data_IF_510645580240
#
_entry.id   IF_510645580240
#
_cell.length_a   1.000
_cell.length_b   1.000
_cell.length_c   1.000
_cell.angle_alpha   90.00
_cell.angle_beta   90.00
_cell.angle_gamma   90.00
#
_symmetry.space_group_name_H-M   'P 1'
#
loop_
_entity.id
_entity.type
_entity.pdbx_description
1 polymer ?
#
# COMPACT_ATOMS: atom_id res chain seq x y z
N UNK A 1 -31.18 0.54 -23.63
CA UNK A 1 -29.79 0.86 -23.32
C UNK A 1 -29.29 1.24 -22.41
N UNK A 2 -28.76 1.21 -21.56
CA UNK A 2 -27.67 1.87 -20.31
C UNK A 2 -26.59 3.08 -21.13
N UNK A 3 -26.14 4.04 -20.30
CA UNK A 3 -25.40 5.20 -21.00
C UNK A 3 -24.00 4.21 -21.73
N UNK A 4 -23.55 2.78 -21.83
CA UNK A 4 -22.61 2.05 -22.51
C UNK A 4 -23.26 1.96 -23.90
N UNK A 5 -24.92 2.08 -24.12
CA UNK A 5 -25.46 1.43 -25.18
C UNK A 5 -25.48 -0.24 -25.04
N UNK A 6 -25.24 -0.44 -23.92
CA UNK A 6 -25.82 -2.20 -23.31
C UNK A 6 -27.49 -2.00 -23.54
N UNK A 7 -27.89 -3.50 -23.47
CA UNK A 7 -29.19 -3.60 -23.50
C UNK A 7 -28.88 -5.47 -23.01
N UNK A 8 -29.81 -5.44 -21.77
CA UNK A 8 -29.74 -6.02 -20.42
C UNK A 8 -30.22 -6.38 -19.15
N UNK A 9 -29.88 -7.26 -18.49
CA UNK A 9 -30.21 -7.68 -17.18
C UNK A 9 -29.72 -8.69 -16.53
N UNK A 10 -29.67 -8.39 -14.89
CA UNK A 10 -29.33 -9.81 -14.25
C UNK A 10 -30.49 -10.81 -14.11
N UNK A 11 -30.59 -12.34 -13.75
CA UNK A 11 -31.35 -12.68 -13.46
C UNK A 11 -30.72 -13.26 -11.90
N UNK A 12 -31.77 -12.49 -11.39
CA UNK A 12 -32.06 -13.61 -9.80
C UNK A 12 -32.10 -14.81 -8.97
N UNK A 13 -32.88 -15.52 -10.17
CA UNK A 13 -32.85 -16.83 -9.47
C UNK A 13 -31.76 -18.01 -10.40
N UNK A 14 -32.78 -18.94 -10.11
CA UNK A 14 -32.11 -20.01 -11.26
C UNK A 14 -32.96 -20.01 -12.15
N UNK A 15 -31.90 -19.58 -13.50
CA UNK A 15 -32.86 -19.54 -15.03
C UNK A 15 -33.04 -21.16 -15.13
N UNK A 16 -33.84 -21.75 -15.72
CA UNK A 16 -34.14 -22.89 -16.36
C UNK A 16 -34.24 -22.57 -17.39
N UNK A 17 -33.74 -23.61 -18.66
CA UNK A 17 -33.84 -23.14 -19.96
C UNK A 17 -33.79 -25.12 -20.45
N UNK A 18 -34.52 -24.76 -21.88
CA UNK A 18 -34.51 -26.03 -22.68
C UNK A 18 -33.45 -25.98 -23.64
N UNK A 19 -32.98 -27.37 -24.53
CA UNK A 19 -32.34 -27.54 -25.86
C UNK A 19 -33.07 -27.58 -26.75
N UNK A 20 -34.54 -27.94 -26.23
CA UNK A 20 -35.83 -28.22 -27.53
C UNK A 20 -36.36 -26.70 -27.67
N UNK A 21 -36.36 -26.29 -28.82
CA UNK A 21 -36.99 -24.92 -29.03
C UNK A 21 -38.56 -25.31 -28.74
N UNK A 22 -39.39 -26.74 -29.09
CA UNK A 22 -40.67 -26.65 -29.18
C UNK A 22 -41.10 -26.68 -27.97
N UNK A 23 -40.73 -27.51 -26.53
CA UNK A 23 -40.52 -26.96 -25.62
C UNK A 23 -40.48 -25.34 -24.90
N UNK A 24 -39.78 -24.92 -25.18
CA UNK A 24 -39.75 -23.64 -24.39
C UNK A 24 -40.67 -22.75 -25.40
N UNK A 25 -41.01 -22.74 -26.70
CA UNK A 25 -42.93 -22.30 -27.62
C UNK A 25 -43.64 -22.53 -26.90
N UNK A 26 -43.89 -24.03 -26.12
CA UNK A 26 -44.88 -24.29 -25.39
C UNK A 26 -44.88 -23.59 -23.78
N UNK A 27 -43.74 -23.43 -23.47
CA UNK A 27 -44.31 -22.57 -22.10
C UNK A 27 -44.31 -21.07 -22.35
N UNK A 28 -43.85 -20.68 -23.53
CA UNK A 28 -43.71 -19.22 -23.45
C UNK A 28 -45.12 -19.11 -24.20
N UNK A 29 -45.98 -20.12 -25.01
CA UNK A 29 -47.17 -19.83 -25.64
C UNK A 29 -48.33 -20.35 -25.07
N UNK A 30 -48.39 -20.72 -23.51
CA UNK A 30 -49.26 -21.42 -22.54
C UNK A 30 -50.33 -20.75 -22.15
N UNK A 31 -50.32 -19.41 -23.02
CA UNK A 31 -51.77 -18.08 -22.35
C UNK A 31 -52.39 -17.09 -23.54
N UNK A 32 -53.23 -17.72 -24.19
CA UNK A 32 -53.80 -17.18 -25.44
C UNK A 32 -54.37 -15.76 -25.87
N UNK A 33 -53.27 -14.68 -25.21
CA UNK A 33 -53.60 -13.46 -25.24
C UNK A 33 -52.57 -12.60 -25.36
N UNK A 34 -51.24 -13.70 -25.02
CA UNK A 34 -50.05 -12.26 -24.93
C UNK A 34 -49.04 -12.78 -26.11
N UNK A 35 -48.29 -11.75 -26.42
CA UNK A 35 -46.79 -11.67 -27.24
C UNK A 35 -45.84 -12.15 -26.49
N UNK A 36 -45.57 -13.52 -26.87
CA UNK A 36 -44.53 -14.41 -26.31
C UNK A 36 -43.05 -13.82 -26.58
N UNK A 37 -42.43 -13.96 -25.51
CA UNK A 37 -40.96 -13.57 -25.74
C UNK A 37 -40.06 -15.32 -25.48
N UNK A 38 -39.42 -15.23 -26.49
CA UNK A 38 -38.38 -16.63 -26.46
C UNK A 38 -36.93 -16.17 -26.18
N UNK A 39 -36.15 -16.29 -25.35
CA UNK A 39 -34.78 -16.00 -25.38
C UNK A 39 -34.03 -17.62 -26.04
N UNK A 40 -33.53 -16.57 -27.26
CA UNK A 40 -31.81 -17.93 -27.52
C UNK A 40 -30.81 -17.43 -27.11
N UNK A 41 -30.35 -18.48 -26.01
CA UNK A 41 -29.22 -17.95 -25.15
C UNK A 41 -27.73 -18.90 -26.16
N UNK A 42 -26.89 -18.39 -26.29
CA UNK A 42 -25.66 -18.80 -26.80
C UNK A 42 -24.50 -19.09 -25.34
N UNK A 43 -24.33 -20.54 -25.41
CA UNK A 43 -23.83 -20.70 -24.24
C UNK A 43 -21.95 -20.81 -24.59
N UNK A 44 -21.49 -19.81 -23.82
CA UNK A 44 -20.09 -20.24 -23.77
C UNK A 44 -18.99 -21.54 -23.41
N UNK A 45 -17.96 -21.69 -23.61
CA UNK A 45 -17.50 -22.97 -22.21
C UNK A 45 -17.36 -22.64 -20.87
N UNK A 46 -17.41 -21.64 -20.55
CA UNK A 46 -17.20 -20.45 -19.30
C UNK A 46 -18.41 -20.50 -18.85
N UNK A 47 -19.60 -20.07 -19.86
CA UNK A 47 -21.04 -19.88 -18.73
C UNK A 47 -21.93 -20.38 -19.66
N UNK A 48 -21.25 -22.22 -19.04
CA UNK A 48 -22.45 -23.36 -19.35
C UNK A 48 -23.42 -23.68 -18.27
N UNK A 49 -24.61 -24.19 -18.67
CA UNK A 49 -25.96 -24.18 -17.24
C UNK A 49 -25.09 -25.65 -17.89
N UNK A 50 -25.95 -26.00 -16.67
CA UNK A 50 -26.03 -27.51 -15.80
C UNK A 50 -26.64 -28.67 -16.56
N UNK A 51 -26.75 -29.60 -17.18
CA UNK A 51 -27.45 -30.15 -17.94
C UNK A 51 -28.23 -31.35 -16.57
N UNK A 52 -29.74 -31.02 -16.30
CA UNK A 52 -30.25 -31.98 -15.18
C UNK A 52 -31.31 -32.69 -15.86
N UNK A 53 -30.96 -32.94 -17.62
CA UNK A 53 -31.57 -34.42 -17.88
C UNK A 53 -31.73 -35.65 -17.21
N UNK A 54 -30.73 -36.03 -16.27
CA UNK A 54 -30.38 -37.03 -15.71
C UNK A 54 -31.19 -37.01 -14.07
N UNK A 55 -31.54 -36.18 -13.52
CA UNK A 55 -32.10 -35.83 -12.45
C UNK A 55 -33.82 -35.06 -12.52
N UNK A 56 -33.93 -34.61 -13.49
CA UNK A 56 -35.14 -34.07 -13.60
C UNK A 56 -36.27 -35.13 -13.37
N UNK A 57 -37.22 -34.62 -13.34
CA UNK A 57 -38.45 -35.36 -13.48
C UNK A 57 -39.21 -35.15 -14.50
N UNK A 58 -38.84 -34.53 -15.75
CA UNK A 58 -39.08 -34.56 -16.89
C UNK A 58 -37.66 -34.56 -18.00
N UNK A 59 -37.07 -35.51 -17.99
CA UNK A 59 -35.57 -35.50 -18.91
C UNK A 59 -36.14 -35.58 -20.57
N UNK A 60 -37.16 -35.74 -20.35
CA UNK A 60 -37.33 -35.28 -21.99
C UNK A 60 -37.26 -33.73 -22.68
N UNK A 61 -37.35 -32.79 -21.50
CA UNK A 61 -37.08 -31.34 -21.31
C UNK A 61 -36.00 -30.97 -21.67
N UNK A 62 -35.41 -32.02 -22.10
CA UNK A 62 -33.70 -31.66 -21.81
C UNK A 62 -32.96 -30.48 -21.29
N UNK A 63 -33.42 -30.61 -19.98
CA UNK A 63 -33.53 -28.81 -18.82
C UNK A 63 -32.06 -28.57 -18.90
N UNK A 64 -31.48 -27.18 -18.99
CA UNK A 64 -30.40 -26.37 -18.74
C UNK A 64 -30.58 -25.64 -17.49
N UNK A 65 -30.26 -25.69 -16.49
CA UNK A 65 -30.06 -25.04 -14.90
C UNK A 65 -28.56 -23.94 -15.17
N UNK A 66 -29.04 -22.39 -15.30
CA UNK A 66 -28.52 -21.95 -15.09
C UNK A 66 -27.89 -20.88 -13.61
N UNK A 67 -27.34 -20.68 -12.93
CA UNK A 67 -26.84 -20.33 -11.44
C UNK A 67 -27.55 -18.78 -11.15
N UNK A 68 -27.60 -18.81 -10.31
CA UNK A 68 -28.31 -17.51 -9.73
C UNK A 68 -27.48 -16.07 -10.09
N UNK A 69 -28.24 -14.97 -10.18
CA UNK A 69 -27.13 -13.94 -10.64
C UNK A 69 -26.58 -13.79 -12.04
N UNK A 70 -27.05 -14.88 -13.26
CA UNK A 70 -26.41 -14.95 -14.47
C UNK A 70 -26.68 -13.56 -14.95
N UNK A 71 -25.86 -12.90 -15.91
CA UNK A 71 -26.07 -11.51 -16.87
C UNK A 71 -26.34 -11.78 -17.76
N UNK A 72 -27.05 -10.91 -18.83
CA UNK A 72 -27.85 -11.54 -19.88
C UNK A 72 -27.85 -10.30 -20.83
N UNK A 73 -26.96 -10.49 -21.87
CA UNK A 73 -26.88 -9.06 -22.84
C UNK A 73 -27.85 -9.03 -24.26
N UNK A 74 -28.72 -8.14 -24.39
CA UNK A 74 -29.53 -8.72 -25.89
C UNK A 74 -28.40 -8.52 -27.03
N UNK A 75 -28.08 -9.41 -27.78
CA UNK A 75 -27.23 -8.98 -29.11
C UNK A 75 -28.57 -8.44 -29.78
N UNK A 76 -29.45 -9.53 -30.07
CA UNK A 76 -30.85 -9.00 -31.41
C UNK A 76 -31.70 -9.33 -30.90
N UNK A 77 -32.72 -8.52 -31.75
CA UNK A 77 -33.90 -9.32 -31.28
C UNK A 77 -34.82 -9.40 -32.50
N UNK A 78 -35.72 -10.44 -33.52
CA UNK A 78 -36.58 -9.99 -34.39
C UNK A 78 -37.95 -10.92 -33.87
N UNK A 79 -38.47 -11.16 -34.61
CA UNK A 79 -40.31 -11.57 -34.64
C UNK A 79 -40.58 -12.70 -35.70
N UNK A 80 -40.87 -13.66 -35.01
CA UNK A 80 -41.03 -15.53 -35.60
C UNK A 80 -42.54 -15.61 -35.51
N UNK A 81 -43.58 -14.87 -36.36
CA UNK A 81 -45.04 -14.80 -35.93
C UNK A 81 -45.80 -14.59 -34.88
N UNK A 82 -46.17 -14.88 -34.29
CA UNK A 82 -46.94 -14.48 -32.76
C UNK A 82 -45.47 -14.21 -31.87
N UNK A 83 -44.09 -14.84 -32.27
CA UNK A 83 -43.31 -14.61 -30.64
C UNK A 83 -42.34 -13.89 -31.31
N UNK A 84 -41.83 -12.68 -30.46
CA UNK A 84 -40.56 -11.81 -30.33
C UNK A 84 -38.78 -13.08 -29.61
N UNK A 85 -38.67 -13.14 -30.75
CA UNK A 85 -37.32 -13.83 -30.21
C UNK A 85 -36.04 -12.66 -30.01
N UNK A 86 -35.71 -13.20 -28.96
CA UNK A 86 -34.44 -12.08 -28.91
C UNK A 86 -33.39 -13.01 -28.08
N UNK A 87 -31.83 -12.64 -29.29
CA UNK A 87 -30.92 -13.83 -28.83
C UNK A 87 -29.88 -13.32 -27.86
N UNK A 88 -29.53 -13.86 -26.64
CA UNK A 88 -28.54 -13.28 -25.53
C UNK A 88 -27.55 -13.97 -25.50
N UNK A 89 -26.77 -13.36 -25.17
CA UNK A 89 -25.00 -13.64 -24.86
C UNK A 89 -25.22 -13.82 -22.69
N UNK A 90 -24.87 -15.28 -21.80
CA UNK A 90 -24.63 -15.07 -20.93
C UNK A 90 -23.72 -14.66 -20.55
N UNK A 91 -23.33 -14.40 -18.99
CA UNK A 91 -22.27 -14.55 -18.63
C UNK A 91 -22.47 -14.59 -17.02
N UNK A 92 -21.82 -15.38 -16.55
CA UNK A 92 -22.29 -16.10 -14.63
C UNK A 92 -20.83 -15.33 -14.37
N UNK A 93 -21.06 -15.15 -13.16
CA UNK A 93 -20.00 -14.73 -12.21
C UNK A 93 -19.91 -16.11 -11.15
N UNK A 94 -18.51 -16.33 -12.07
CA UNK A 94 -17.80 -17.30 -11.21
C UNK A 94 -16.38 -16.95 -10.29
N UNK A 95 -15.86 -15.79 -9.83
CA UNK A 95 -15.40 -14.91 -9.04
C UNK A 95 -15.88 -14.77 -7.93
N UNK A 96 -17.64 -14.56 -7.92
CA UNK A 96 -18.23 -14.30 -6.82
C UNK A 96 -17.50 -15.36 -5.57
N UNK A 97 -17.03 -14.65 -4.28
CA UNK A 97 -16.93 -15.04 -2.74
C UNK A 97 -18.06 -15.70 -2.65
N UNK A 98 -17.99 -16.78 -1.73
CA UNK A 98 -18.64 -17.16 -0.96
C UNK A 98 -18.79 -16.74 0.34
N UNK A 99 -20.62 -16.39 1.29
CA UNK A 99 -20.42 -15.65 2.34
C UNK A 99 -19.51 -15.80 3.07
N UNK A 100 -19.30 -16.79 3.81
CA UNK A 100 -17.77 -17.11 4.62
C UNK A 100 -16.31 -16.47 3.98
N UNK A 101 -16.55 -15.86 2.90
CA UNK A 101 -15.54 -15.44 2.27
C UNK A 101 -15.12 -14.24 2.24
N UNK A 102 -16.78 -13.50 1.76
CA UNK A 102 -16.98 -12.55 1.73
C UNK A 102 -16.37 -11.80 3.56
N UNK A 103 -17.02 -12.59 4.44
CA UNK A 103 -17.33 -12.20 6.10
C UNK A 103 -15.90 -12.12 6.37
N UNK A 104 -14.70 -12.88 5.94
CA UNK A 104 -13.82 -13.12 6.24
C UNK A 104 -12.59 -11.97 5.38
N UNK A 105 -13.12 -11.58 4.55
CA UNK A 105 -12.16 -10.57 3.70
C UNK A 105 -11.37 -9.55 4.61
N UNK A 106 -11.98 -9.09 5.43
CA UNK A 106 -11.23 -7.94 6.13
C UNK A 106 -9.95 -8.80 7.13
N UNK A 107 -10.77 -9.70 8.08
CA UNK A 107 -9.84 -10.27 8.53
C UNK A 107 -8.27 -10.90 8.08
N UNK A 108 -8.65 -11.38 7.17
CA UNK A 108 -7.47 -11.61 5.84
C UNK A 108 -6.76 -10.56 5.26
N UNK A 109 -6.92 -9.74 5.27
CA UNK A 109 -6.57 -8.58 4.47
C UNK A 109 -5.41 -7.67 5.90
N UNK A 110 -6.03 -8.02 7.00
CA UNK A 110 -5.26 -7.36 8.66
C UNK A 110 -4.11 -8.54 8.72
N UNK A 111 -4.55 -9.98 8.77
CA UNK A 111 -3.86 -10.60 8.92
C UNK A 111 -2.40 -10.75 7.46
N UNK A 112 -2.90 -10.24 6.43
CA UNK A 112 -1.72 -10.35 5.35
C UNK A 112 -1.13 -9.19 5.37
N UNK A 113 -1.37 -8.19 6.12
CA UNK A 113 -0.40 -6.98 6.77
C UNK A 113 0.45 -7.19 7.56
N UNK A 114 -0.10 -8.23 8.95
CA UNK A 114 0.71 -8.51 9.55
C UNK A 114 1.67 -9.41 8.74
N UNK A 115 1.27 -10.52 7.96
CA UNK A 115 2.46 -11.06 7.61
C UNK A 115 3.66 -10.85 7.08
N UNK A 116 3.42 -9.74 5.96
CA UNK A 116 3.81 -9.11 5.50
C UNK A 116 5.33 -7.38 6.08
N UNK A 117 4.77 -7.56 7.42
CA UNK A 117 5.40 -6.67 8.35
C UNK A 117 6.64 -7.77 8.84
N UNK A 118 5.95 -8.88 9.46
CA UNK A 118 6.55 -10.08 9.99
C UNK A 118 7.91 -10.85 9.10
N UNK A 119 7.10 -10.63 7.40
CA UNK A 119 8.38 -10.90 6.70
C UNK A 119 9.41 -10.09 6.84
N UNK A 120 8.86 -8.92 6.41
CA UNK A 120 9.93 -8.04 5.86
C UNK A 120 11.02 -7.66 7.63
N UNK A 121 10.91 -7.69 8.40
CA UNK A 121 11.76 -7.81 9.87
C UNK A 121 12.80 -9.03 9.69
N UNK A 122 11.83 -10.12 9.28
CA UNK A 122 12.74 -10.85 9.67
C UNK A 122 13.43 -11.38 8.37
N UNK A 123 13.29 -11.22 7.14
CA UNK A 123 14.08 -11.30 5.93
C UNK A 123 15.39 -9.79 6.25
N UNK A 124 15.21 -8.83 7.14
CA UNK A 124 15.88 -7.93 7.18
C UNK A 124 16.92 -8.14 8.37
N UNK A 125 16.67 -9.38 9.15
CA UNK A 125 17.75 -10.13 10.08
C UNK A 125 16.97 -8.92 11.38
N UNK A 126 15.57 -8.51 11.90
CA UNK A 126 15.46 -8.23 12.95
C UNK A 126 15.57 -8.94 13.83
N UNK A 127 16.14 -8.72 15.34
CA UNK A 127 15.78 -10.00 16.30
C UNK A 127 14.38 -10.20 16.59
N UNK A 128 14.55 -11.95 16.95
CA UNK A 128 12.99 -12.18 17.32
C UNK A 128 12.59 -11.75 18.62
N UNK A 129 13.07 -11.43 19.43
CA UNK A 129 13.01 -10.33 20.55
C UNK A 129 12.34 -9.47 20.74
N UNK A 130 12.25 -8.66 20.11
CA UNK A 130 11.81 -7.59 19.56
C UNK A 130 10.25 -7.44 18.57
N UNK A 131 10.69 -8.94 17.99
CA UNK A 131 9.50 -8.61 17.03
C UNK A 131 8.12 -9.78 17.86
N UNK A 132 8.35 -10.32 18.73
CA UNK A 132 7.10 -10.41 19.81
C UNK A 132 5.90 -9.94 19.63
N UNK A 133 5.73 -8.65 19.58
CA UNK A 133 4.47 -8.41 19.68
C UNK A 133 3.81 -8.25 18.69
N UNK A 134 4.08 -8.33 17.40
CA UNK A 134 3.45 -8.49 16.19
C UNK A 134 3.02 -9.95 15.93
N UNK A 135 3.97 -11.14 16.74
CA UNK A 135 3.21 -12.25 16.89
C UNK A 135 2.31 -12.27 17.56
N UNK A 136 2.54 -11.71 18.65
CA UNK A 136 1.20 -11.67 19.06
C UNK A 136 -0.10 -11.29 19.05
N UNK A 137 0.13 -9.96 18.20
CA UNK A 137 -1.26 -9.62 17.25
C UNK A 137 -1.70 -10.20 16.35
N UNK A 138 -0.70 -10.99 15.81
CA UNK A 138 -1.17 -12.14 14.90
C UNK A 138 -2.66 -12.81 15.23
N UNK A 139 -1.68 -13.71 16.65
CA UNK A 139 -1.93 -14.37 16.78
C UNK A 139 -3.63 -14.36 17.64
N UNK A 140 -3.77 -13.18 17.95
CA UNK A 140 -4.97 -12.34 18.74
C UNK A 140 -6.33 -12.31 17.38
N UNK A 141 -5.38 -11.47 16.52
CA UNK A 141 -6.15 -11.42 15.15
C UNK A 141 -6.54 -13.07 14.71
N UNK A 142 -6.00 -13.93 14.68
CA UNK A 142 -6.40 -14.66 14.15
C UNK A 142 -7.63 -15.64 14.84
N UNK A 143 -7.20 -15.33 16.24
CA UNK A 143 -8.39 -16.16 17.15
C UNK A 143 -9.97 -15.37 17.00
N UNK A 144 -9.88 -14.20 16.00
CA UNK A 144 -11.14 -13.43 16.69
C UNK A 144 -12.08 -14.00 15.56
N UNK A 145 -13.69 -13.71 15.67
CA UNK A 145 -14.45 -14.08 14.74
C UNK A 145 -14.21 -13.57 13.58
N UNK A 146 -14.60 -13.71 12.04
CA UNK A 146 -14.08 -13.21 10.93
C UNK A 146 -14.95 -12.19 10.93
N UNK A 147 -16.19 -12.07 11.10
CA UNK A 147 -17.19 -10.54 11.50
C UNK A 147 -16.79 -9.59 12.34
N UNK A 148 -16.32 -9.65 13.19
CA UNK A 148 -15.01 -9.14 14.24
C UNK A 148 -14.40 -7.59 13.66
N UNK A 149 -14.47 -7.88 12.08
CA UNK A 149 -13.46 -6.99 11.07
C UNK A 149 -14.30 -6.12 10.37
N UNK A 150 -15.66 -7.03 9.85
CA UNK A 150 -16.56 -5.90 8.97
C UNK A 150 -16.72 -4.56 9.84
N UNK A 151 -16.93 -4.55 10.81
CA UNK A 151 -16.88 -3.01 11.52
C UNK A 151 -15.76 -2.20 11.20
N UNK A 152 -15.72 -1.15 10.73
CA UNK A 152 -14.92 0.24 10.19
C UNK A 152 -13.89 0.28 11.26
N UNK A 153 -14.43 0.66 12.62
CA UNK A 153 -13.56 0.93 13.86
C UNK A 153 -13.42 -0.36 14.35
N UNK A 154 -13.54 -1.48 14.75
CA UNK A 154 -12.62 -2.55 14.74
C UNK A 154 -11.14 -2.87 14.28
N UNK A 155 -11.30 -2.58 12.84
CA UNK A 155 -10.24 -3.49 11.39
C UNK A 155 -9.32 -2.06 11.87
N UNK A 156 -9.73 -0.57 11.85
CA UNK A 156 -8.91 0.25 12.04
C UNK A 156 -8.03 0.16 13.24
N UNK A 157 -8.26 0.32 14.63
CA UNK A 157 -8.25 0.23 15.59
C UNK A 157 -7.01 -0.96 15.68
N UNK A 158 -7.34 -2.09 15.43
CA UNK A 158 -6.35 -3.55 15.38
C UNK A 158 -5.26 -2.93 14.64
N UNK A 159 -5.25 -2.14 13.10
CA UNK A 159 -4.40 -1.84 12.45
C UNK A 159 -3.42 -0.85 12.93
N UNK A 160 -4.13 0.01 13.46
CA UNK A 160 -3.42 1.23 14.25
C UNK A 160 -2.40 0.64 15.41
N UNK A 161 -2.89 -0.68 16.11
CA UNK A 161 -2.12 -1.32 16.97
C UNK A 161 -0.98 -1.85 16.45
N UNK A 162 -0.94 -2.90 15.01
CA UNK A 162 -0.03 -3.43 14.38
C UNK A 162 1.43 -2.64 14.19
N UNK A 163 0.82 -1.22 13.44
CA UNK A 163 1.58 0.12 13.13
C UNK A 163 2.35 0.91 14.16
N UNK A 164 1.19 0.92 15.28
CA UNK A 164 2.02 1.22 16.57
C UNK A 164 3.26 0.00 17.13
N UNK A 165 3.00 -1.28 16.78
CA UNK A 165 3.87 -2.23 17.25
C UNK A 165 4.98 -1.98 16.42
N UNK A 166 5.08 -2.30 15.15
CA UNK A 166 5.93 -1.81 14.11
C UNK A 166 6.68 -0.74 14.34
N UNK A 167 6.30 0.61 15.06
CA UNK A 167 7.27 2.10 15.17
C UNK A 167 8.02 1.74 16.28
N UNK A 168 7.39 1.06 17.37
CA UNK A 168 8.21 0.87 18.80
C UNK A 168 9.40 0.01 18.59
N UNK A 169 9.11 -1.57 17.18
CA UNK A 169 10.58 -1.89 17.33
C UNK A 169 11.37 -1.10 16.49
N UNK A 170 11.08 -0.28 15.71
CA UNK A 170 12.05 0.54 15.21
C UNK A 170 12.33 1.60 15.85
N UNK A 171 11.92 1.95 17.02
CA UNK A 171 11.83 2.80 18.14
C UNK A 171 13.16 1.78 19.18
N UNK A 172 12.81 0.86 19.29
CA UNK A 172 14.12 0.20 20.14
C UNK A 172 15.17 -0.69 19.26
N UNK A 173 15.29 -0.26 18.13
CA UNK A 173 16.09 -1.72 16.95
C UNK A 173 17.45 -0.81 17.14
N UNK A 174 17.76 0.63 17.94
CA UNK A 174 18.94 0.87 18.11
C UNK A 174 19.40 1.05 19.58
N UNK A 175 18.80 0.05 19.94
CA UNK A 175 19.56 -0.06 21.40
C UNK A 175 20.34 -1.35 21.26
N UNK A 176 21.74 -1.35 21.48
CA UNK A 176 23.04 -2.49 21.35
C UNK A 176 22.17 -3.91 22.09
N UNK A 177 21.36 -4.03 22.97
CA UNK A 177 21.13 -4.76 23.92
C UNK A 177 20.49 -5.46 23.68
N UNK A 178 19.28 -5.01 22.72
CA UNK A 178 18.54 -5.68 20.93
C UNK A 178 19.24 -6.75 20.34
N UNK A 179 20.59 -6.35 19.93
CA UNK A 179 21.83 -7.18 19.05
C UNK A 179 22.46 -7.81 19.91
N UNK A 180 22.38 -7.58 21.31
CA UNK A 180 23.17 -8.62 22.57
C UNK A 180 23.12 -10.04 22.62
N UNK A 181 21.91 -10.92 22.14
CA UNK A 181 21.57 -11.86 22.36
C UNK A 181 21.84 -13.10 20.81
N UNK A 182 22.01 -11.97 19.83
CA UNK A 182 22.09 -12.40 18.37
C UNK A 182 23.31 -12.71 18.38
N UNK A 183 24.18 -14.26 18.84
CA UNK A 183 25.38 -14.32 18.93
C UNK A 183 25.48 -15.05 17.67
N UNK A 184 25.11 -15.02 16.40
CA UNK A 184 25.88 -14.96 14.91
C UNK A 184 26.39 -14.29 14.00
N UNK A 185 27.46 -15.18 13.56
CA UNK A 185 28.46 -14.66 12.63
C UNK A 185 28.14 -13.49 11.32
N UNK A 186 26.47 -13.47 11.45
CA UNK A 186 26.03 -12.12 10.79
C UNK A 186 25.76 -10.90 11.50
N UNK A 187 25.69 -10.77 12.74
CA UNK A 187 25.13 -9.69 13.14
C UNK A 187 25.35 -8.29 12.85
N UNK A 188 26.53 -8.28 11.90
CA UNK A 188 26.85 -6.86 10.99
C UNK A 188 26.17 -6.67 10.33
N UNK A 189 25.64 -7.75 9.46
CA UNK A 189 24.79 -8.05 7.95
C UNK A 189 23.73 -7.71 8.35
N UNK A 190 22.85 -8.23 9.38
CA UNK A 190 22.05 -8.22 10.03
C UNK A 190 21.54 -6.55 10.23
N UNK A 191 22.27 -5.34 10.84
CA UNK A 191 22.03 -4.70 11.23
C UNK A 191 21.66 -3.63 9.95
N UNK A 192 23.15 -3.70 8.85
CA UNK A 192 23.11 -3.59 7.60
C UNK A 192 21.86 -3.44 7.14
N UNK A 193 21.02 -4.79 7.14
CA UNK A 193 20.15 -4.98 6.39
C UNK A 193 18.85 -4.23 6.92
N UNK A 194 18.60 -3.80 8.47
CA UNK A 194 17.89 -3.74 9.40
C UNK A 194 17.42 -2.22 9.02
N UNK A 195 18.89 -1.53 8.81
CA UNK A 195 18.97 -0.14 8.74
C UNK A 195 18.37 0.44 7.43
N UNK A 196 18.46 -0.49 6.22
CA UNK A 196 17.88 -0.63 4.84
C UNK A 196 16.23 -0.49 4.95
N UNK A 197 15.98 -1.39 5.73
CA UNK A 197 14.66 -1.70 6.36
C UNK A 197 13.95 -0.26 6.34
N UNK A 198 14.53 -0.35 7.93
CA UNK A 198 14.36 1.44 8.39
C UNK A 198 14.13 3.02 7.38
N UNK A 199 15.10 2.82 6.35
CA UNK A 199 15.57 3.47 5.30
C UNK A 199 14.02 3.71 4.44
N UNK A 200 13.98 2.32 4.02
CA UNK A 200 12.75 2.41 3.13
C UNK A 200 11.58 2.30 3.48
N UNK A 201 11.17 2.58 4.62
CA UNK A 201 9.86 2.55 5.37
C UNK A 201 9.61 4.29 5.72
N UNK A 202 10.74 5.00 5.58
CA UNK A 202 11.00 6.24 5.96
C UNK A 202 11.23 6.66 7.69
N UNK A 203 11.86 5.98 8.28
CA UNK A 203 12.59 5.53 9.33
C UNK A 203 13.69 5.97 9.52
N UNK A 204 14.16 7.06 9.01
CA UNK A 204 15.68 7.36 8.05
C UNK A 204 16.47 7.99 9.13
N UNK A 205 16.21 8.29 10.69
CA UNK A 205 16.49 8.58 11.70
C UNK A 205 17.36 7.01 12.32
N UNK A 206 16.27 6.44 12.47
CA UNK A 206 16.61 5.04 13.10
C UNK A 206 17.51 3.99 12.35
N UNK A 207 17.67 4.61 10.92
CA UNK A 207 18.43 3.83 9.77
C UNK A 207 19.96 4.50 10.22
N UNK A 208 20.20 5.76 10.27
CA UNK A 208 21.07 6.47 10.49
C UNK A 208 22.13 6.19 12.00
N UNK A 209 20.76 5.98 12.88
CA UNK A 209 21.39 5.51 14.25
C UNK A 209 22.21 3.96 14.54
N UNK A 210 21.22 2.85 13.33
CA UNK A 210 21.69 1.32 13.24
C UNK A 210 23.19 1.78 12.71
N UNK A 211 23.40 2.22 11.83
CA UNK A 211 24.36 2.25 10.54
C UNK A 211 25.73 2.90 11.87
N UNK A 212 25.21 4.00 12.77
CA UNK A 212 26.32 4.47 13.32
C UNK A 212 26.72 3.39 14.32
N UNK A 213 25.56 2.87 14.88
CA UNK A 213 26.00 1.49 16.06
C UNK A 213 26.47 0.53 15.57
N UNK A 214 26.45 0.01 14.13
CA UNK A 214 27.47 -0.60 13.15
C UNK A 214 28.94 -0.01 13.08
N UNK A 215 28.95 0.85 12.91
CA UNK A 215 30.57 1.73 12.37
C UNK A 215 30.92 1.67 13.94
N UNK A 216 30.78 2.00 15.02
CA UNK A 216 31.44 2.08 16.40
C UNK A 216 31.89 0.30 16.50
N UNK A 217 31.31 -0.93 15.94
CA UNK A 217 31.88 -2.47 16.24
C UNK A 217 33.05 -2.56 15.72
N UNK A 218 34.09 -1.49 15.04
CA UNK A 218 34.99 -1.64 14.46
C UNK A 218 35.61 -1.06 14.96
N UNK A 219 35.98 -0.35 15.96
CA UNK A 219 37.10 -0.13 16.77
C UNK A 219 37.70 -0.39 17.94
N UNK A 220 37.55 -2.35 18.18
CA UNK A 220 37.78 -2.85 18.29
C UNK A 220 39.11 -3.86 18.70
N UNK A 221 39.61 -3.33 18.14
CA UNK A 221 41.11 -3.86 17.77
C UNK A 221 42.22 -2.35 18.11
N UNK A 222 42.74 -2.01 19.28
CA UNK A 222 43.35 -1.14 19.68
C UNK A 222 44.68 -0.57 18.89
N UNK A 223 44.80 -0.66 17.84
CA UNK A 223 45.50 0.16 16.90
C UNK A 223 45.19 1.25 16.24
N UNK A 224 45.45 2.26 17.56
CA UNK A 224 45.29 4.06 16.40
C UNK A 224 45.81 3.79 15.11
N UNK A 225 44.93 4.03 14.28
CA UNK A 225 45.30 4.26 12.98
C UNK A 225 45.85 5.82 12.89
N UNK A 226 46.96 5.59 12.44
CA UNK A 226 47.46 7.27 12.49
C UNK A 226 46.23 7.69 11.38
N UNK A 227 45.61 8.85 11.52
CA UNK A 227 45.55 9.92 10.91
C UNK A 227 46.79 10.56 10.01
N UNK A 228 46.80 9.91 8.92
CA UNK A 228 47.39 9.89 7.45
C UNK A 228 46.38 10.68 6.42
N UNK A 229 46.64 11.70 5.99
CA UNK A 229 45.78 12.42 5.34
C UNK A 229 45.75 11.68 3.41
N UNK A 230 45.98 10.63 3.79
CA UNK A 230 45.57 9.98 1.50
C UNK A 230 45.40 8.94 1.94
N UNK A 231 43.97 8.43 2.08
CA UNK A 231 43.32 7.52 1.62
C UNK A 231 42.21 7.45 1.87
N UNK A 232 41.17 8.29 0.70
CA UNK A 232 39.61 7.84 0.71
C UNK A 232 39.00 6.44 1.01
N UNK A 233 38.92 6.49 1.96
CA UNK A 233 37.37 5.69 1.99
C UNK A 233 36.39 6.38 1.47
N UNK A 234 35.47 5.98 0.41
CA UNK A 234 34.23 6.69 0.05
C UNK A 234 33.56 6.09 1.12
N UNK A 235 32.23 7.30 1.39
CA UNK A 235 31.03 6.64 1.80
C UNK A 235 30.48 5.26 1.55
N UNK A 236 30.20 4.47 2.33
CA UNK A 236 30.06 2.89 2.07
C UNK A 236 28.46 3.28 0.98
N UNK A 237 28.45 2.50 0.11
CA UNK A 237 26.87 2.26 -0.62
C UNK A 237 25.59 2.75 0.21
N UNK A 238 25.82 2.26 1.49
CA UNK A 238 24.41 2.40 2.08
C UNK A 238 24.30 3.73 2.62
N UNK A 239 25.01 4.35 2.98
CA UNK A 239 24.75 6.05 2.86
C UNK A 239 24.12 6.47 1.71
N UNK A 240 24.76 6.31 0.50
CA UNK A 240 24.20 6.64 -0.87
C UNK A 240 22.66 6.19 -0.77
N UNK A 241 22.29 4.82 -0.85
CA UNK A 241 20.96 4.47 -0.76
C UNK A 241 19.98 5.40 0.13
N UNK A 242 20.12 5.71 1.57
CA UNK A 242 19.71 6.57 2.50
C UNK A 242 19.21 8.18 2.42
N UNK A 243 20.56 8.04 1.36
CA UNK A 243 20.70 9.74 0.89
C UNK A 243 19.75 9.47 -0.54
N UNK A 244 19.38 8.75 -1.29
CA UNK A 244 18.68 8.81 -3.04
C UNK A 244 16.97 8.58 -2.79
N UNK A 245 17.26 7.26 -1.11
CA UNK A 245 15.62 7.16 -0.79
C UNK A 245 15.02 8.45 -0.03
N UNK A 246 16.21 9.89 0.34
CA UNK A 246 15.57 10.69 1.23
C UNK A 246 15.05 12.09 -0.25
N UNK A 247 16.10 11.67 -1.08
CA UNK A 247 15.64 12.63 -2.15
C UNK A 247 14.82 11.76 -3.43
N UNK A 248 14.21 10.41 -3.26
CA UNK A 248 13.28 10.41 -3.72
C UNK A 248 12.18 10.24 -3.63
N UNK A 249 11.79 10.14 -2.29
CA UNK A 249 10.86 10.57 -1.23
C UNK A 249 10.11 12.12 -0.73
N UNK A 250 10.92 13.05 -0.77
CA UNK A 250 10.66 14.10 -0.66
C UNK A 250 10.93 14.66 -2.02
N UNK A 251 10.60 14.73 -3.37
CA UNK A 251 11.54 14.91 -4.34
C UNK A 251 11.36 16.41 -4.43
N UNK A 252 12.42 16.91 -4.41
CA UNK A 252 13.04 18.05 -4.61
C UNK A 252 12.19 19.57 -4.25
N UNK A 253 11.55 19.24 -2.85
CA UNK A 253 10.61 20.19 -2.13
C UNK A 253 11.21 20.67 -0.86
N UNK A 254 11.54 21.94 -1.04
CA UNK A 254 11.85 22.17 0.37
C UNK A 254 10.49 22.03 1.46
N UNK A 255 11.22 21.96 2.77
CA UNK A 255 12.18 22.06 3.13
C UNK A 255 13.01 20.63 3.63
N UNK A 256 13.90 20.78 3.59
CA UNK A 256 14.54 19.25 3.78
C UNK A 256 14.73 18.65 5.23
N UNK A 257 14.94 17.63 6.24
CA UNK A 257 14.86 16.58 7.29
C UNK A 257 15.80 17.45 7.66
N UNK A 258 15.71 17.53 9.22
CA UNK A 258 16.86 17.87 10.09
C UNK A 258 17.57 17.05 10.39
N UNK A 259 17.36 15.77 10.25
CA UNK A 259 18.41 15.14 9.55
C UNK A 259 20.01 15.18 8.79
N UNK A 260 19.56 15.51 7.74
CA UNK A 260 20.33 16.06 6.85
C UNK A 260 21.36 17.15 7.25
N UNK A 261 20.76 17.74 8.40
CA UNK A 261 21.86 19.19 8.55
C UNK A 261 22.68 18.72 9.84
N UNK A 262 21.80 18.11 11.07
CA UNK A 262 22.33 16.99 11.86
C UNK A 262 23.79 16.46 11.33
N UNK A 263 23.56 15.60 10.29
CA UNK A 263 24.25 14.41 9.76
C UNK A 263 25.45 15.65 9.54
N UNK A 264 25.28 16.88 8.34
CA UNK A 264 26.74 17.47 8.27
C UNK A 264 26.44 18.08 9.54
N UNK A 265 26.39 18.94 10.49
CA UNK A 265 26.88 19.25 11.76
C UNK A 265 27.50 18.41 12.61
N UNK A 266 27.31 17.48 12.31
CA UNK A 266 28.19 16.49 13.45
C UNK A 266 29.91 15.84 12.67
N UNK A 267 29.87 16.58 11.61
CA UNK A 267 31.06 16.15 10.62
C UNK A 267 31.54 14.55 10.01
N UNK A 268 30.13 13.93 9.69
CA UNK A 268 30.07 12.75 9.40
C UNK A 268 30.34 12.63 7.61
N UNK A 269 29.48 13.29 7.18
CA UNK A 269 29.52 12.92 6.00
C UNK A 269 30.65 13.93 5.22
N UNK A 270 32.15 13.20 5.14
CA UNK A 270 32.70 14.19 4.59
C UNK A 270 33.64 12.82 3.49
N UNK A 271 33.23 12.01 3.19
CA UNK A 271 33.49 11.32 1.85
C UNK A 271 32.96 11.67 0.44
N UNK A 272 33.46 11.33 -0.76
CA UNK A 272 33.50 11.93 -1.92
C UNK A 272 32.47 11.49 -2.58
N UNK A 273 30.71 12.13 -2.37
CA UNK A 273 30.11 11.89 -3.80
C UNK A 273 30.27 11.64 -5.28
N UNK A 274 29.38 10.84 -5.94
CA UNK A 274 29.24 11.19 -7.58
C UNK A 274 29.45 12.79 -7.62
N UNK A 275 29.85 13.28 -9.33
CA UNK A 275 30.08 14.14 -9.20
C UNK A 275 28.55 15.71 -9.22
N UNK A 276 27.56 14.77 -9.26
CA UNK A 276 26.14 15.55 -9.05
C UNK A 276 26.19 15.88 -7.25
N UNK A 277 26.47 14.61 -6.38
CA UNK A 277 26.48 14.77 -4.89
C UNK A 277 27.58 15.89 -4.49
N UNK A 278 28.80 15.82 -4.79
CA UNK A 278 30.03 16.86 -5.19
C UNK A 278 29.40 18.41 -5.31
N UNK A 279 28.63 18.44 -6.12
CA UNK A 279 28.22 19.82 -6.44
C UNK A 279 27.08 20.01 -5.40
N UNK A 280 26.34 19.11 -4.87
CA UNK A 280 25.45 19.42 -4.03
C UNK A 280 25.69 19.88 -2.68
N UNK A 281 26.97 19.44 -1.81
CA UNK A 281 27.96 19.20 -1.21
C UNK A 281 28.29 20.88 -0.76
N UNK A 282 29.22 21.14 -2.32
CA UNK A 282 29.43 22.21 -2.34
C UNK A 282 28.96 23.34 -2.83
N UNK A 283 27.61 22.99 -2.89
CA UNK A 283 26.16 24.09 -2.90
C UNK A 283 25.69 24.69 -1.47
N UNK A 284 25.88 23.27 -0.79
CA UNK A 284 25.27 23.27 1.02
C UNK A 284 26.09 23.75 1.63
N UNK A 285 27.47 23.62 1.57
CA UNK A 285 28.76 24.25 2.46
C UNK A 285 28.53 25.49 1.89
N UNK A 286 28.43 26.26 0.81
CA UNK A 286 28.50 27.60 0.28
C UNK A 286 27.68 28.36 0.81
N UNK A 287 26.27 27.54 0.95
CA UNK A 287 25.36 28.36 1.65
C UNK A 287 25.33 28.75 3.01
N UNK A 288 25.85 27.36 3.52
CA UNK A 288 25.94 27.06 5.36
C UNK A 288 27.47 28.44 5.46
N UNK A 289 28.38 28.61 4.79
CA UNK A 289 29.02 29.24 4.61
C UNK A 289 28.87 30.71 5.14
N UNK A 290 27.83 31.27 4.15
CA UNK A 290 27.25 32.56 3.37
C UNK A 290 26.03 32.75 4.40
N UNK A 291 25.24 31.34 5.07
CA UNK A 291 24.53 31.92 6.43
C UNK A 291 25.32 31.95 7.65
N UNK A 292 26.34 31.30 7.83
CA UNK A 292 27.62 31.68 8.80
C UNK A 292 27.81 33.26 8.81
N UNK A 293 28.68 33.74 7.56
CA UNK A 293 28.86 35.12 7.32
C UNK A 293 27.43 36.50 7.76
N UNK A 294 26.85 35.98 7.56
CA UNK A 294 25.41 36.98 7.38
C UNK A 294 24.28 37.25 8.58
N UNK A 295 24.73 36.05 9.53
CA UNK A 295 24.13 36.56 10.90
C UNK A 295 22.85 36.29 10.93
N UNK A 296 21.80 36.15 10.15
CA UNK A 296 20.54 36.14 9.76
C UNK A 296 19.97 34.69 9.67
N UNK A 297 19.67 33.92 10.14
CA UNK A 297 18.70 32.55 9.50
C UNK A 297 17.82 33.14 9.16
N UNK A 298 17.17 31.98 7.88
CA UNK A 298 16.02 32.23 7.03
C UNK A 298 14.44 32.16 7.54
N UNK A 299 14.79 31.50 9.45
CA UNK A 299 13.78 31.30 9.97
C UNK A 299 13.77 32.04 11.03
N UNK A 300 14.63 33.22 11.31
CA UNK A 300 13.85 34.64 12.34
C UNK A 300 12.39 34.41 12.36
N UNK A 301 11.82 34.98 13.23
CA UNK A 301 10.47 34.99 14.01
C UNK A 301 10.23 36.61 13.03
N UNK A 302 9.61 37.14 11.60
CA UNK A 302 8.96 37.93 11.29
C UNK A 302 9.72 38.02 10.26
N UNK A 303 10.25 36.52 9.28
CA UNK A 303 10.64 36.52 7.91
C UNK A 303 9.74 36.57 7.26
N UNK A 304 9.64 36.57 5.67
CA UNK A 304 8.66 36.44 4.77
C UNK A 304 9.21 35.28 4.21
N UNK A 305 7.72 34.29 3.64
CA UNK A 305 8.12 32.96 3.28
C UNK A 305 7.12 32.80 2.21
N UNK A 306 7.41 31.93 1.37
CA UNK A 306 6.42 31.97 -0.04
C UNK A 306 5.73 30.29 0.19
N UNK A 307 4.61 29.55 0.47
CA UNK A 307 3.92 28.90 0.50
C UNK A 307 3.04 28.54 -0.47
N UNK A 308 3.32 27.18 -0.67
CA UNK A 308 2.82 26.85 -1.90
C UNK A 308 1.45 26.03 -1.38
N UNK A 309 -0.09 26.09 -1.64
CA UNK A 309 -1.20 26.00 -1.08
C UNK A 309 -1.73 24.75 -1.99
N UNK A 310 -1.45 24.35 -3.09
CA UNK A 310 -2.17 23.74 -3.94
C UNK A 310 -0.96 22.89 -4.97
N UNK A 311 -1.24 21.44 -5.33
CA UNK A 311 -0.69 20.67 -6.53
C UNK A 311 -0.93 21.54 -8.05
N UNK A 312 -1.85 22.44 -8.07
CA UNK A 312 -1.79 23.57 -8.99
C UNK A 312 -1.11 24.79 -9.45
N UNK A 313 0.27 24.81 -7.73
CA UNK A 313 1.41 25.50 -7.93
C UNK A 313 1.12 27.16 -7.88
N UNK A 314 -0.01 27.46 -6.95
CA UNK A 314 -0.16 28.86 -6.66
C UNK A 314 0.59 29.31 -5.39
N UNK A 315 1.51 30.17 -5.38
CA UNK A 315 2.62 30.30 -4.57
C UNK A 315 2.05 31.96 -4.00
N UNK A 316 1.86 31.72 -2.65
CA UNK A 316 1.29 32.83 -1.63
C UNK A 316 2.60 33.38 -0.62
N UNK A 317 2.67 34.91 -0.16
CA UNK A 317 3.76 35.21 0.82
C UNK A 317 2.74 34.96 2.17
N UNK A 318 3.76 34.54 3.09
CA UNK A 318 3.11 34.38 4.44
C UNK A 318 4.26 34.58 5.25
N UNK A 319 4.17 34.74 6.33
CA UNK A 319 4.70 35.43 7.71
C UNK A 319 5.33 34.50 8.93
N UNK A 320 6.50 33.64 9.23
CA UNK A 320 6.62 33.32 10.64
C UNK A 320 6.43 33.77 11.58
N UNK A 321 5.60 33.53 12.51
CA UNK A 321 5.28 33.97 13.77
C UNK A 321 5.16 32.88 14.64
N UNK A 322 5.66 33.68 16.14
CA UNK A 322 5.60 33.09 17.14
C UNK A 322 4.52 32.17 17.74
N UNK A 323 4.44 30.28 17.78
CA UNK A 323 3.39 30.06 18.57
C UNK A 323 3.96 29.64 19.81
N UNK A 324 2.96 29.80 20.86
CA UNK A 324 3.45 29.39 22.39
C UNK A 324 3.70 27.59 22.31
N UNK A 325 4.43 27.83 23.47
CA UNK A 325 5.10 26.42 23.87
C UNK A 325 6.75 25.69 22.49
N UNK A 326 7.38 26.62 22.40
CA UNK A 326 8.58 26.27 21.56
C UNK A 326 8.66 25.60 20.44
N UNK A 327 7.21 25.00 20.05
CA UNK A 327 6.98 24.11 18.74
C UNK A 327 7.06 25.81 17.53
N UNK A 328 8.04 25.78 16.70
CA UNK A 328 7.85 26.62 15.41
C UNK A 328 6.76 25.93 14.26
N UNK A 329 6.15 26.30 14.51
CA UNK A 329 5.06 26.11 13.56
C UNK A 329 4.04 27.36 12.79
N UNK A 330 4.44 26.88 11.04
CA UNK A 330 3.76 28.43 10.46
C UNK A 330 2.24 28.38 10.68
N UNK A 331 2.22 29.61 11.82
CA UNK A 331 0.37 29.80 12.03
C UNK A 331 0.01 30.98 10.62
N UNK A 332 -0.82 29.99 9.95
CA UNK A 332 -1.45 31.15 8.81
C UNK A 332 -2.78 31.95 9.70
N UNK A 333 -2.06 33.04 9.66
CA UNK A 333 -3.61 34.09 9.87
C UNK A 333 -3.82 35.11 8.32
N UNK A 334 -4.88 34.33 7.91
CA UNK A 334 -6.17 35.21 6.60
C UNK A 334 -6.19 36.89 6.71
N UNK A 335 -5.26 37.29 6.23
CA UNK A 335 -6.37 39.19 6.25
C UNK A 335 -6.62 39.37 4.80
N UNK A 336 -7.82 39.04 4.74
CA UNK A 336 -8.32 39.30 3.30
C UNK A 336 -8.25 40.96 2.96
N UNK A 337 -7.67 41.32 2.15
CA UNK A 337 -7.76 42.59 1.49
C UNK A 337 -8.27 42.73 0.42
#
# INVERSE_FOLDING_TARGET
>A
ADHYNVKGGVEFGFMSATLDRRVAIQYASSKRDNAAILFEMQMGMIDRGADLSWLSQYPHEREVLFAPLSALEVLTQHVEGQVCVVSIRLSVNLQALTIEQVVSKMQRSHLQLIDLLQGNMRFAGVPPSITAPLQQLRLQASHKDPSYYNVAQHYREDTNRVLDAQKKIFDNIADMRVWATDEGFDRKAKMRRTAMLCASVGEHGKAADLLTLWSGLNTRNGTKVPITPHRQKSLTPEWDLIAESLIKQDGMHAPWPGTLVELIKRGKMSGKLTAEGNAFIGTVQRMVEEMLRDRHPPFSIGADVLVLLDEEQIWEHARISRVRDGIVAPLMTYTKW
#
